data_IF_989172504424
#
_entry.id   IF_989172504424
#
_cell.length_a   1.000
_cell.length_b   1.000
_cell.length_c   1.000
_cell.angle_alpha   90.00
_cell.angle_beta   90.00
_cell.angle_gamma   90.00
#
_symmetry.space_group_name_H-M   'P 1'
#
loop_
_entity.id
_entity.type
_entity.pdbx_description
1 polymer ?
#
# COMPACT_ATOMS: atom_id res chain seq x y z
N UNK A 1 7.92 -11.20 -6.03
CA UNK A 1 6.80 -12.04 -7.34
C UNK A 1 6.15 -10.24 -6.97
N UNK A 2 5.69 -10.06 -7.49
CA UNK A 2 4.75 -8.44 -8.03
C UNK A 2 3.83 -8.76 -7.42
N UNK A 3 2.68 -8.30 -6.32
CA UNK A 3 1.77 -8.11 -5.82
C UNK A 3 0.44 -8.48 -6.81
N UNK A 4 -0.55 -9.12 -6.44
CA UNK A 4 -1.48 -9.78 -7.54
C UNK A 4 -2.49 -8.48 -7.31
N UNK A 5 -2.88 -7.81 -9.11
CA UNK A 5 -4.10 -7.14 -8.90
C UNK A 5 -5.24 -7.25 -8.77
N UNK A 6 -5.78 -5.96 -7.47
CA UNK A 6 -6.53 -6.23 -6.97
C UNK A 6 -7.54 -4.63 -7.59
N UNK A 7 -9.06 -4.53 -7.16
CA UNK A 7 -9.34 -3.59 -7.68
C UNK A 7 -8.53 -2.43 -7.35
N UNK A 8 -8.33 -0.88 -7.32
CA UNK A 8 -8.14 0.46 -6.85
C UNK A 8 -9.31 0.69 -5.93
N UNK A 9 -8.85 1.57 -4.63
CA UNK A 9 -9.40 2.49 -3.38
C UNK A 9 -10.91 3.16 -4.10
N UNK A 10 -10.61 3.34 -5.43
CA UNK A 10 -11.43 3.91 -5.78
C UNK A 10 -12.66 3.14 -6.63
N UNK A 11 -12.35 2.15 -6.89
CA UNK A 11 -13.11 1.60 -7.67
C UNK A 11 -13.59 0.44 -6.25
N UNK A 12 -13.49 0.72 -5.26
CA UNK A 12 -14.31 -0.41 -4.25
C UNK A 12 -14.48 0.85 -3.43
N UNK A 13 -16.11 1.18 -3.91
CA UNK A 13 -16.49 1.96 -2.71
C UNK A 13 -17.92 1.58 -1.98
N UNK A 14 -18.31 0.06 -2.21
CA UNK A 14 -19.39 -0.72 -1.79
C UNK A 14 -18.44 -1.60 -0.70
N UNK A 15 -19.17 -1.60 0.28
CA UNK A 15 -18.74 -3.24 1.88
C UNK A 15 -19.88 -4.27 0.76
N UNK A 16 -18.81 -5.56 1.11
CA UNK A 16 -19.34 -6.75 1.22
C UNK A 16 -21.11 -6.89 1.79
N UNK A 17 -21.85 -7.44 1.48
CA UNK A 17 -23.55 -7.67 2.28
C UNK A 17 -23.59 -7.90 3.49
N UNK A 18 -23.88 -6.88 4.52
CA UNK A 18 -23.83 -6.90 5.59
C UNK A 18 -22.92 -6.27 6.41
N UNK A 19 -22.20 -5.96 5.83
CA UNK A 19 -21.06 -4.54 6.65
C UNK A 19 -21.12 -2.87 6.11
N UNK A 20 -20.36 -2.54 6.76
CA UNK A 20 -20.81 -1.15 6.43
C UNK A 20 -19.02 -0.33 6.97
N UNK A 21 -18.43 0.04 5.98
CA UNK A 21 -17.15 0.58 6.39
C UNK A 21 -17.74 1.87 7.48
N UNK A 22 -16.46 1.93 8.31
CA UNK A 22 -16.57 2.92 9.43
C UNK A 22 -15.70 4.34 9.05
N UNK A 23 -15.03 4.15 8.48
CA UNK A 23 -13.67 5.08 7.88
C UNK A 23 -13.48 5.36 6.47
N UNK A 24 -12.55 6.25 6.02
CA UNK A 24 -11.61 6.51 4.43
C UNK A 24 -10.39 5.63 5.03
N UNK A 25 -10.54 5.53 3.44
CA UNK A 25 -8.94 4.85 3.01
C UNK A 25 -8.12 6.16 3.56
N UNK A 26 -7.22 5.18 4.21
CA UNK A 26 -6.10 6.13 5.56
C UNK A 26 -4.98 5.14 4.88
N UNK A 27 -3.57 5.88 5.04
CA UNK A 27 -2.34 5.57 4.81
C UNK A 27 -1.64 4.45 6.46
N UNK A 28 -1.13 3.32 6.20
CA UNK A 28 -1.06 2.96 7.24
C UNK A 28 0.59 3.32 7.42
N UNK A 29 0.91 4.70 8.01
CA UNK A 29 2.17 5.05 8.51
C UNK A 29 2.68 4.55 9.75
N UNK A 30 1.93 3.72 10.19
CA UNK A 30 2.12 3.24 11.73
C UNK A 30 3.04 1.96 11.09
N UNK A 31 3.89 1.52 9.87
CA UNK A 31 4.54 0.53 9.40
C UNK A 31 5.57 1.57 8.96
N UNK A 32 7.38 0.68 8.65
CA UNK A 32 8.67 0.92 7.73
C UNK A 32 8.09 1.28 6.77
N UNK A 33 7.77 2.73 6.80
CA UNK A 33 7.06 3.80 5.61
C UNK A 33 8.45 4.65 5.63
N UNK A 34 8.16 6.02 4.85
CA UNK A 34 8.20 7.56 4.74
C UNK A 34 7.33 8.13 5.39
N UNK A 35 7.73 9.57 5.43
CA UNK A 35 6.71 10.47 5.63
C UNK A 35 5.37 10.47 5.00
N UNK A 36 5.48 9.94 3.92
CA UNK A 36 4.34 9.68 2.54
C UNK A 36 3.27 8.39 2.97
N UNK A 37 4.28 7.54 3.37
CA UNK A 37 3.32 5.70 3.24
C UNK A 37 4.30 5.06 2.58
N UNK A 38 5.40 5.44 1.65
CA UNK A 38 5.84 4.51 0.67
C UNK A 38 7.01 3.69 1.65
N UNK A 39 7.25 2.63 0.72
CA UNK A 39 8.19 1.31 1.16
C UNK A 39 8.78 1.34 -0.31
N UNK A 40 10.10 0.88 -0.63
CA UNK A 40 10.62 1.04 -1.80
C UNK A 40 11.65 -0.34 -1.82
N UNK A 41 11.93 -0.82 -3.31
CA UNK A 41 12.68 -1.86 -3.35
C UNK A 41 13.34 -1.53 -4.98
N UNK A 42 14.37 -2.20 -5.05
CA UNK A 42 15.09 -2.47 -6.44
C UNK A 42 13.93 -3.46 -7.32
N UNK A 43 13.69 -4.57 -6.91
CA UNK A 43 12.77 -5.33 -7.83
C UNK A 43 12.13 -6.35 -6.89
N UNK A 44 10.68 -6.10 -7.28
CA UNK A 44 9.33 -6.59 -6.89
C UNK A 44 9.78 -8.22 -6.62
N UNK A 45 9.99 -8.60 -7.69
CA UNK A 45 10.82 -10.07 -7.42
C UNK A 45 11.33 -10.67 -6.45
N UNK A 46 11.98 -9.82 -5.99
CA UNK A 46 13.56 -9.83 -4.97
C UNK A 46 13.08 -9.82 -3.67
N UNK A 47 11.73 -8.66 -3.32
CA UNK A 47 11.60 -8.10 -1.99
C UNK A 47 12.38 -7.10 -1.52
N UNK A 48 12.81 -7.19 -0.56
CA UNK A 48 13.24 -6.24 0.09
C UNK A 48 12.62 -4.73 0.55
N UNK A 49 11.80 -4.43 1.12
CA UNK A 49 10.83 -3.49 1.35
C UNK A 49 11.60 -2.43 2.49
N UNK A 50 12.24 -1.14 2.60
CA UNK A 50 12.57 -0.38 3.30
C UNK A 50 11.81 1.27 3.08
N UNK A 51 11.48 1.60 4.13
CA UNK A 51 11.16 3.19 4.43
C UNK A 51 12.12 4.22 3.32
N UNK A 52 13.21 4.20 3.17
CA UNK A 52 14.46 5.02 3.22
C UNK A 52 14.99 4.99 1.55
N UNK A 53 14.16 6.46 0.66
CA UNK A 53 14.44 6.45 -0.90
C UNK A 53 16.03 6.88 -1.13
N UNK A 54 15.83 5.72 -1.83
CA UNK A 54 17.61 6.02 -2.57
C UNK A 54 17.35 5.94 -4.02
N UNK A 55 18.62 6.37 -4.42
CA UNK A 55 18.19 6.29 -6.44
C UNK A 55 18.34 5.32 -7.15
N UNK A 56 18.42 4.12 -6.65
CA UNK A 56 18.46 2.89 -7.06
C UNK A 56 17.00 2.02 -7.01
N UNK A 57 16.24 2.49 -6.00
CA UNK A 57 15.19 1.93 -6.49
C UNK A 57 14.57 1.88 -7.48
N UNK A 58 13.29 1.31 -8.02
CA UNK A 58 13.16 1.20 -9.31
C UNK A 58 11.49 1.15 -8.98
N UNK A 59 11.23 0.30 -7.77
CA UNK A 59 9.54 0.39 -7.28
C UNK A 59 9.18 1.02 -5.96
N UNK A 60 8.03 1.58 -5.44
CA UNK A 60 7.60 2.06 -4.34
C UNK A 60 5.98 2.03 -4.26
N UNK A 61 5.80 1.14 -2.93
CA UNK A 61 4.31 0.73 -2.67
C UNK A 61 4.09 1.49 -1.32
N UNK A 62 2.65 1.63 -1.37
CA UNK A 62 2.34 2.18 -0.19
C UNK A 62 0.66 1.55 -0.19
N UNK A 63 0.53 1.14 1.51
CA UNK A 63 -0.63 0.42 2.34
C UNK A 63 -1.87 1.47 1.85
N UNK A 64 -2.84 1.25 2.24
CA UNK A 64 -4.24 1.70 2.25
C UNK A 64 -5.09 0.75 3.05
N UNK A 65 -5.84 1.10 4.04
CA UNK A 65 -6.39 0.25 4.46
C UNK A 65 -7.62 1.47 5.32
N UNK A 66 -8.97 0.41 5.58
CA UNK A 66 -10.29 1.21 6.23
C UNK A 66 -10.82 0.05 6.85
N UNK A 67 -11.39 0.70 7.78
CA UNK A 67 -13.01 -0.35 8.59
C UNK A 67 -13.61 -0.18 8.34
#
# INVERSE_FOLDING_TARGET
MSGDKVPSKDERTDPPTGWAWEDQWTIDANRAVDEEGFEYCVNQTLGGWCPTEEIFHLNRRRRWYRT
#
